data_IF_330744540178
#
_entry.id   IF_330744540178
#
_cell.length_a   1.000
_cell.length_b   1.000
_cell.length_c   1.000
_cell.angle_alpha   90.00
_cell.angle_beta   90.00
_cell.angle_gamma   90.00
#
_symmetry.space_group_name_H-M   'P 1'
#
loop_
_entity.id
_entity.type
_entity.pdbx_description
1 polymer ?
#
# COMPACT_ATOMS: atom_id res chain seq x y z
N UNK A 1 20.55 55.72 -46.21
CA UNK A 1 20.74 54.37 -45.80
C UNK A 1 20.58 54.60 -44.58
N UNK A 2 19.23 53.38 -44.32
CA UNK A 2 18.30 53.19 -42.91
C UNK A 2 19.47 52.68 -42.40
N UNK A 3 19.64 52.27 -41.10
CA UNK A 3 20.02 51.53 -39.86
C UNK A 3 19.15 51.15 -39.17
N UNK A 4 18.12 50.31 -39.13
CA UNK A 4 16.87 49.93 -38.01
C UNK A 4 17.53 49.59 -36.55
N UNK A 5 16.88 49.54 -35.88
CA UNK A 5 16.94 49.38 -34.10
C UNK A 5 16.57 47.91 -33.99
N UNK A 6 17.33 47.48 -33.19
CA UNK A 6 17.66 46.02 -32.78
C UNK A 6 16.73 45.88 -31.26
N UNK A 7 15.83 45.73 -31.48
CA UNK A 7 14.67 45.14 -30.67
C UNK A 7 14.82 43.97 -29.84
N UNK A 8 15.43 43.81 -28.71
CA UNK A 8 15.42 42.77 -27.71
C UNK A 8 14.11 42.24 -27.13
N UNK A 9 13.80 41.13 -27.76
CA UNK A 9 12.84 40.35 -27.03
C UNK A 9 12.77 39.39 -26.45
N UNK A 10 12.81 39.68 -24.98
CA UNK A 10 12.93 39.30 -23.78
C UNK A 10 11.73 38.49 -23.80
N UNK A 11 11.14 37.01 -24.60
CA UNK A 11 10.21 36.32 -24.65
C UNK A 11 10.03 35.48 -23.19
N UNK A 12 8.92 36.27 -22.00
CA UNK A 12 9.02 35.36 -20.93
C UNK A 12 7.90 34.33 -21.08
N UNK A 13 8.43 33.29 -21.38
CA UNK A 13 7.58 31.72 -21.72
C UNK A 13 7.03 31.41 -20.33
N UNK A 14 5.73 31.67 -19.53
CA UNK A 14 4.99 31.34 -18.23
C UNK A 14 4.47 29.78 -18.63
N UNK A 15 5.49 28.75 -18.05
CA UNK A 15 5.08 27.63 -17.76
C UNK A 15 4.05 27.63 -16.63
N UNK A 16 2.16 27.51 -16.91
CA UNK A 16 1.22 27.38 -16.76
C UNK A 16 1.83 25.90 -15.55
N UNK A 17 2.27 26.01 -14.48
CA UNK A 17 1.86 24.86 -13.43
C UNK A 17 0.80 24.76 -13.06
N UNK A 18 0.26 23.57 -14.26
CA UNK A 18 -0.71 22.69 -14.11
C UNK A 18 -0.14 21.89 -12.58
N UNK A 19 -2.03 21.95 -11.86
CA UNK A 19 -1.44 20.81 -10.71
C UNK A 19 -1.18 19.56 -10.87
N UNK A 20 -0.17 18.86 -10.95
CA UNK A 20 -0.35 17.30 -11.07
C UNK A 20 -1.04 16.99 -9.70
N UNK A 21 -1.84 16.72 -9.59
CA UNK A 21 -2.61 15.82 -9.29
C UNK A 21 -1.87 14.27 -8.95
N UNK A 22 -1.97 13.90 -8.47
CA UNK A 22 -1.22 12.53 -8.07
C UNK A 22 -2.46 11.85 -8.32
N UNK A 23 -2.16 10.91 -8.99
CA UNK A 23 -3.43 9.97 -9.65
C UNK A 23 -3.67 8.77 -8.85
N UNK A 24 -5.24 8.69 -8.45
CA UNK A 24 -5.72 8.18 -6.52
C UNK A 24 -5.26 6.56 -7.13
N UNK A 25 -5.09 6.57 -6.20
CA UNK A 25 -4.31 4.98 -6.05
C UNK A 25 -5.28 4.26 -5.58
N UNK A 26 -6.09 3.09 -6.50
CA UNK A 26 -7.16 2.49 -6.23
C UNK A 26 -6.70 0.84 -6.05
N UNK A 27 -7.56 0.28 -5.34
CA UNK A 27 -7.17 -1.21 -5.78
C UNK A 27 -6.97 -2.04 -6.68
N UNK A 28 -7.97 -2.04 -7.84
CA UNK A 28 -7.86 -2.43 -9.06
C UNK A 28 -6.96 -1.80 -9.83
N UNK A 29 -6.25 -0.95 -9.83
CA UNK A 29 -5.44 -0.39 -10.81
C UNK A 29 -4.01 -0.57 -10.48
N UNK A 30 -3.90 -0.49 -9.10
CA UNK A 30 -2.56 -0.85 -8.42
C UNK A 30 -2.16 -1.92 -7.53
N UNK A 31 -2.86 -1.56 -6.77
CA UNK A 31 -3.10 -2.61 -5.35
C UNK A 31 -3.49 -4.12 -5.58
N UNK A 32 -4.14 -4.55 -6.57
CA UNK A 32 -4.51 -5.79 -7.21
C UNK A 32 -3.21 -6.32 -7.87
N UNK A 33 -2.77 -5.83 -8.36
CA UNK A 33 -1.77 -6.02 -10.05
C UNK A 33 -0.62 -6.63 -8.96
N UNK A 34 -0.47 -5.84 -8.06
CA UNK A 34 0.57 -5.78 -6.75
C UNK A 34 0.59 -6.94 -6.32
N UNK A 35 -0.03 -7.09 -5.87
CA UNK A 35 -1.01 -8.43 -4.74
C UNK A 35 -0.69 -9.49 -5.46
N UNK A 36 -1.10 -9.49 -6.78
CA UNK A 36 -1.40 -10.95 -7.50
C UNK A 36 0.26 -11.11 -7.63
N UNK A 37 1.28 -10.39 -8.30
CA UNK A 37 2.59 -10.25 -8.44
C UNK A 37 3.23 -10.64 -7.54
N UNK A 38 2.87 -10.41 -5.74
CA UNK A 38 3.84 -10.44 -4.64
C UNK A 38 3.32 -11.47 -3.45
N UNK A 39 1.94 -11.40 -3.59
CA UNK A 39 1.42 -12.37 -2.66
C UNK A 39 0.34 -13.31 -2.97
N UNK A 40 -0.15 -13.01 -4.18
CA UNK A 40 -0.98 -14.15 -4.01
C UNK A 40 -0.33 -15.86 -4.51
N UNK A 41 1.17 -16.12 -4.52
CA UNK A 41 1.61 -17.12 -3.80
C UNK A 41 0.77 -18.12 -3.09
N UNK A 42 0.97 -17.31 -2.15
CA UNK A 42 0.44 -17.77 -0.71
C UNK A 42 -0.82 -17.65 0.09
N UNK A 43 -1.16 -16.49 -0.83
CA UNK A 43 -2.31 -15.54 0.11
C UNK A 43 -3.52 -15.37 -1.47
N UNK A 44 -3.45 -16.23 -2.54
CA UNK A 44 -4.71 -16.58 -3.68
C UNK A 44 -5.61 -17.52 -3.62
N UNK A 45 -6.09 -17.48 -4.33
CA UNK A 45 -7.38 -18.38 -4.89
C UNK A 45 -7.24 -19.90 -4.32
N UNK A 46 -6.21 -20.28 -4.33
CA UNK A 46 -5.85 -21.38 -3.62
C UNK A 46 -5.50 -21.67 -2.04
N UNK A 47 -4.97 -20.30 -1.45
CA UNK A 47 -5.40 -20.29 0.17
C UNK A 47 -7.13 -19.96 0.42
N UNK A 48 -6.46 -20.75 2.28
CA UNK A 48 -7.98 -21.09 3.17
C UNK A 48 -8.50 -19.66 3.45
N UNK A 49 -9.89 -19.38 3.28
CA UNK A 49 -10.70 -18.27 3.85
C UNK A 49 -9.67 -18.14 5.36
N UNK A 50 -10.00 -17.05 6.32
CA UNK A 50 -9.48 -16.79 7.53
C UNK A 50 -9.98 -17.24 8.14
N UNK A 51 -11.31 -17.69 8.63
CA UNK A 51 -11.97 -18.91 9.28
C UNK A 51 -11.23 -20.01 9.38
N UNK A 52 -10.63 -20.79 8.12
CA UNK A 52 -10.23 -22.00 8.18
C UNK A 52 -8.94 -22.21 8.03
N UNK A 53 -8.02 -20.99 7.69
CA UNK A 53 -6.72 -20.63 8.24
C UNK A 53 -6.38 -20.80 9.35
N UNK A 54 -7.71 -20.36 10.22
CA UNK A 54 -7.65 -19.96 12.04
C UNK A 54 -7.50 -21.32 12.69
N UNK A 55 -8.76 -22.32 12.19
CA UNK A 55 -9.11 -23.56 12.89
C UNK A 55 -8.13 -24.31 12.73
N UNK A 56 -6.96 -24.40 12.02
CA UNK A 56 -5.66 -25.16 11.40
C UNK A 56 -4.08 -24.33 11.33
N UNK A 57 -3.95 -22.99 11.76
CA UNK A 57 -3.24 -22.59 11.20
C UNK A 57 -1.92 -23.19 11.41
N UNK A 58 -1.11 -23.94 12.15
CA UNK A 58 0.09 -24.64 12.11
C UNK A 58 -0.10 -25.62 10.79
N UNK A 59 -1.19 -26.02 10.29
CA UNK A 59 -1.31 -26.88 8.89
C UNK A 59 -0.85 -26.28 7.78
N UNK A 60 -1.15 -25.04 7.85
CA UNK A 60 -0.88 -24.07 6.66
C UNK A 60 0.07 -23.27 6.44
N UNK A 61 0.61 -23.01 7.80
CA UNK A 61 1.78 -22.35 7.78
C UNK A 61 3.02 -23.46 7.34
N UNK A 62 2.89 -24.72 7.73
CA UNK A 62 3.95 -25.87 7.40
C UNK A 62 3.73 -26.19 5.98
N UNK A 63 2.75 -25.30 5.50
CA UNK A 63 2.64 -25.56 3.71
C UNK A 63 2.85 -24.45 3.13
N UNK A 64 3.38 -23.40 3.75
CA UNK A 64 3.46 -22.18 3.22
C UNK A 64 2.86 -21.26 3.05
N UNK A 65 1.49 -21.43 3.35
CA UNK A 65 0.57 -21.18 2.54
C UNK A 65 -0.26 -20.06 3.85
N UNK A 66 -0.58 -18.65 3.47
CA UNK A 66 -1.52 -17.94 4.38
C UNK A 66 -2.86 -17.70 4.23
N UNK A 67 -3.85 -17.08 5.31
CA UNK A 67 -5.20 -17.15 4.83
C UNK A 67 -5.20 -15.79 3.38
N UNK A 68 -6.28 -16.16 2.09
CA UNK A 68 -6.84 -15.87 1.70
C UNK A 68 -7.31 -14.05 1.64
N UNK A 69 -6.37 -13.43 0.63
CA UNK A 69 -6.92 -11.93 0.48
C UNK A 69 -6.99 -11.17 -0.97
N UNK A 70 -7.32 -12.10 -1.79
CA UNK A 70 -7.33 -12.09 -3.46
C UNK A 70 -8.26 -11.37 -4.05
N UNK A 71 -9.09 -10.87 -3.08
CA UNK A 71 -9.96 -10.12 -3.52
C UNK A 71 -10.16 -8.49 -2.70
N UNK A 72 -10.57 -7.71 -2.82
CA UNK A 72 -10.65 -6.37 -2.34
C UNK A 72 -10.87 -6.67 -0.59
N UNK A 73 -12.79 -7.58 -0.41
CA UNK A 73 -13.50 -7.80 0.34
C UNK A 73 -12.60 -8.49 1.30
N UNK A 74 -11.38 -9.71 0.64
CA UNK A 74 -10.56 -10.27 1.68
C UNK A 74 -9.38 -9.66 1.97
N UNK A 75 -8.96 -8.49 1.42
CA UNK A 75 -7.78 -7.92 1.55
C UNK A 75 -7.78 -6.57 3.00
N UNK A 76 -9.12 -6.03 2.82
CA UNK A 76 -9.69 -4.59 3.85
C UNK A 76 -9.69 -5.85 4.99
N UNK A 77 -10.07 -6.72 5.37
CA UNK A 77 -10.38 -7.59 6.79
C UNK A 77 -8.90 -7.24 7.11
N UNK A 78 -8.04 -7.60 7.02
CA UNK A 78 -6.43 -7.05 7.63
C UNK A 78 -6.39 -5.70 7.46
N UNK A 79 -6.87 -4.90 7.28
CA UNK A 79 -6.68 -3.22 7.41
C UNK A 79 -7.89 -2.59 8.33
N UNK A 80 -9.45 -2.95 8.54
CA UNK A 80 -10.47 -2.11 9.17
C UNK A 80 -10.95 -3.36 10.13
N UNK A 81 -11.40 -5.03 9.86
CA UNK A 81 -12.00 -5.36 10.61
C UNK A 81 -12.11 -7.03 9.98
N UNK A 82 -11.94 -7.66 10.54
CA UNK A 82 -12.18 -8.47 12.13
C UNK A 82 -10.17 -7.96 12.45
N UNK A 83 -9.08 -7.95 11.80
CA UNK A 83 -7.65 -7.81 12.21
C UNK A 83 -7.11 -6.67 11.67
N UNK A 84 -7.78 -5.70 12.36
CA UNK A 84 -7.38 -4.43 12.54
C UNK A 84 -5.67 -4.21 12.03
N UNK A 85 -4.93 -3.10 11.13
CA UNK A 85 -3.57 -3.33 11.44
C UNK A 85 -2.82 -4.46 10.63
N UNK A 86 -3.60 -5.17 10.53
CA UNK A 86 -2.50 -6.71 10.39
C UNK A 86 -2.08 -5.81 8.94
N UNK A 87 -2.60 -6.01 7.82
CA UNK A 87 -2.06 -5.49 6.49
C UNK A 87 -0.66 -4.68 6.66
N UNK A 88 -0.92 -3.35 7.38
CA UNK A 88 0.43 -2.15 7.83
C UNK A 88 1.51 -2.97 9.06
N UNK A 89 1.15 -3.43 9.94
CA UNK A 89 1.83 -4.23 10.51
C UNK A 89 3.07 -5.41 9.99
N UNK A 90 2.60 -6.22 9.09
CA UNK A 90 3.15 -7.03 8.28
C UNK A 90 3.71 -6.74 7.23
N UNK A 91 3.59 -5.28 6.54
CA UNK A 91 4.16 -4.61 5.37
C UNK A 91 5.36 -3.76 5.78
N UNK A 92 4.74 -3.45 7.21
CA UNK A 92 5.85 -1.71 7.17
C UNK A 92 7.21 -2.37 7.58
N UNK A 93 8.07 -1.14 6.88
CA UNK A 93 9.74 -1.10 7.35
C UNK A 93 10.48 -1.37 8.19
N UNK A 94 9.49 -1.23 9.28
CA UNK A 94 10.38 -0.93 10.55
C UNK A 94 10.63 0.59 11.29
N UNK A 95 10.13 1.59 10.31
CA UNK A 95 10.33 3.05 10.00
C UNK A 95 9.38 3.38 11.55
N UNK A 96 8.36 2.75 11.73
CA UNK A 96 7.36 2.98 12.54
C UNK A 96 7.62 2.73 13.92
N UNK A 97 8.76 1.59 14.20
CA UNK A 97 9.12 1.46 15.51
C UNK A 97 10.15 1.78 16.19
N UNK A 98 10.63 1.96 17.59
CA UNK A 98 11.97 2.36 17.93
C UNK A 98 12.66 1.65 17.71
N UNK A 99 12.37 0.08 17.36
CA UNK A 99 13.24 -1.13 17.45
C UNK A 99 13.63 -0.96 15.94
N UNK A 100 13.30 -0.68 14.79
CA UNK A 100 13.61 -0.47 13.64
C UNK A 100 13.54 -1.93 12.77
N UNK A 101 12.18 -3.27 13.17
CA UNK A 101 12.11 -4.42 12.61
C UNK A 101 11.28 -4.04 11.82
N UNK A 102 11.47 -4.60 10.49
CA UNK A 102 10.47 -5.25 9.73
C UNK A 102 9.61 -5.54 9.77
N UNK A 103 8.11 -5.58 9.37
CA UNK A 103 7.23 -6.67 9.62
C UNK A 103 7.58 -8.06 8.61
N UNK A 104 7.33 -9.12 8.66
CA UNK A 104 7.35 -10.43 8.19
C UNK A 104 7.20 -10.77 7.07
N UNK A 105 6.36 -9.24 6.26
CA UNK A 105 5.95 -9.47 4.70
C UNK A 105 6.61 -8.43 4.27
N UNK A 106 7.39 -8.01 4.35
CA UNK A 106 7.76 -6.67 4.20
C UNK A 106 9.16 -7.16 2.86
N UNK A 107 9.65 -8.01 3.21
CA UNK A 107 10.74 -8.97 2.35
C UNK A 107 9.81 -9.18 0.88
N UNK A 108 8.67 -9.55 1.23
CA UNK A 108 7.82 -9.97 -0.35
C UNK A 108 7.38 -8.76 -1.06
N UNK A 109 7.71 -7.87 -0.57
CA UNK A 109 7.31 -6.37 -1.52
C UNK A 109 8.24 -6.39 -2.79
N UNK A 110 8.98 -6.85 -2.59
CA UNK A 110 10.57 -6.84 -3.91
C UNK A 110 11.72 -7.32 -3.82
N UNK A 111 12.17 -7.74 -4.78
CA UNK A 111 13.56 -8.18 -4.86
C UNK A 111 14.35 -7.50 -4.38
N UNK A 112 14.56 -6.01 -3.94
CA UNK A 112 15.47 -5.47 -3.65
C UNK A 112 14.68 -3.91 -2.70
N UNK A 113 15.64 -3.30 -1.76
CA UNK A 113 15.16 -2.22 -0.92
C UNK A 113 14.16 -1.31 -2.04
N UNK A 114 14.89 -0.76 -3.16
CA UNK A 114 14.27 0.06 -3.19
C UNK A 114 12.67 -0.32 -4.62
N UNK A 115 12.71 -1.74 -5.03
CA UNK A 115 11.42 -2.05 -5.24
C UNK A 115 10.53 -2.05 -3.98
N UNK A 116 10.99 -2.78 -2.54
CA UNK A 116 10.28 -3.28 -1.39
C UNK A 116 9.56 -1.69 -1.43
N UNK A 117 10.77 -1.02 -1.25
CA UNK A 117 10.00 1.03 -0.54
C UNK A 117 8.97 1.07 -2.11
N UNK A 118 9.28 1.46 -2.97
CA UNK A 118 8.41 1.59 -3.83
C UNK A 118 6.76 0.75 -3.67
N UNK A 119 7.01 -0.69 -3.60
CA UNK A 119 5.80 -1.21 -3.73
C UNK A 119 4.92 -1.13 -2.12
N UNK A 120 5.57 -0.90 -1.20
CA UNK A 120 5.17 -0.03 -0.18
C UNK A 120 4.82 1.49 -0.06
N UNK A 121 5.08 1.62 -0.63
CA UNK A 121 3.95 3.17 -0.92
C UNK A 121 2.98 2.99 -1.51
N UNK A 122 3.06 2.01 -2.45
CA UNK A 122 1.60 1.75 -2.88
C UNK A 122 0.88 1.52 -2.19
N UNK A 123 0.80 0.67 -1.07
CA UNK A 123 0.17 0.23 0.26
C UNK A 123 -0.31 1.31 0.88
N UNK A 124 0.82 2.20 1.21
CA UNK A 124 0.54 3.53 1.86
C UNK A 124 -0.25 4.62 1.17
N UNK A 125 -0.02 4.17 0.02
CA UNK A 125 -1.04 5.48 -1.03
C UNK A 125 -2.74 4.66 -0.29
N UNK A 126 -2.93 3.65 -0.97
CA UNK A 126 -3.81 3.12 -0.60
C UNK A 126 -4.93 3.68 0.25
N UNK A 127 -4.28 2.81 1.54
CA UNK A 127 -4.83 2.66 2.81
C UNK A 127 -4.78 4.37 2.96
N UNK A 128 -3.94 5.19 3.22
CA UNK A 128 -4.44 6.79 3.22
C UNK A 128 -3.12 7.38 3.95
N UNK A 129 -3.16 8.85 3.22
CA UNK A 129 -1.56 9.16 3.79
C UNK A 129 -1.56 9.07 5.30
N UNK A 130 -2.27 9.49 5.97
CA UNK A 130 -2.23 9.72 7.36
C UNK A 130 -2.72 8.56 8.25
N UNK A 131 -2.68 7.12 7.42
CA UNK A 131 -3.93 5.85 7.94
C UNK A 131 -2.98 5.12 8.06
N UNK A 132 -1.51 5.12 7.84
CA UNK A 132 -1.20 4.05 8.15
C UNK A 132 -0.69 3.85 9.62
N UNK A 133 -1.46 3.12 10.07
CA UNK A 133 -1.65 2.79 12.14
C UNK A 133 -1.18 0.95 11.99
N UNK A 134 -0.63 1.14 12.82
CA UNK A 134 -0.30 -0.35 13.17
C UNK A 134 -0.84 -1.16 14.53
N UNK A 135 -2.01 -0.16 15.14
CA UNK A 135 -2.72 -0.44 16.41
C UNK A 135 -3.51 -1.06 16.04
N UNK A 136 -4.06 -2.41 17.04
CA UNK A 136 -4.45 -3.68 16.89
C UNK A 136 -6.41 -3.12 16.93
N UNK A 137 -7.82 -4.11 16.88
CA UNK A 137 -8.37 -3.86 17.43
C UNK A 137 -8.69 -3.66 18.75
N UNK A 138 -9.62 -2.79 19.04
CA UNK A 138 -9.88 -2.40 20.89
C UNK A 138 -9.08 -1.17 21.15
N UNK A 139 -7.31 -1.38 20.70
CA UNK A 139 -6.79 0.21 20.78
C UNK A 139 -7.16 1.37 19.87
N UNK A 140 -7.58 0.98 18.44
CA UNK A 140 -7.69 1.45 17.50
C UNK A 140 -8.90 2.94 18.17
N UNK A 141 -8.94 4.05 17.73
CA UNK A 141 -10.15 5.11 17.73
C UNK A 141 -11.00 4.98 16.17
N UNK A 142 -11.73 5.50 16.71
CA UNK A 142 -13.29 5.75 15.31
C UNK A 142 -12.54 6.61 14.34
N UNK A 143 -11.96 7.66 15.06
CA UNK A 143 -10.90 8.84 14.08
C UNK A 143 -9.88 8.42 13.52
N UNK A 144 -9.23 7.21 13.76
CA UNK A 144 -8.04 6.64 13.30
C UNK A 144 -8.52 5.74 11.99
N UNK A 145 -9.95 5.15 12.58
CA UNK A 145 -10.61 4.51 11.41
C UNK A 145 -10.94 5.39 10.00
N UNK A 146 -11.89 6.60 10.30
CA UNK A 146 -12.30 7.23 9.54
C UNK A 146 -11.38 8.00 8.69
N UNK A 147 -10.04 8.08 8.93
CA UNK A 147 -9.11 8.08 7.96
C UNK A 147 -8.79 7.53 6.70
N UNK A 148 -8.87 6.29 7.05
CA UNK A 148 -8.88 5.23 5.68
C UNK A 148 -9.63 5.56 4.47
N UNK A 149 -8.58 5.41 3.54
CA UNK A 149 -9.21 5.61 2.32
C UNK A 149 -9.76 4.90 1.35
N UNK A 150 -8.98 3.73 1.22
CA UNK A 150 -9.35 1.90 0.71
C UNK A 150 -9.90 2.12 -0.61
N UNK A 151 -9.86 3.22 -1.87
CA UNK A 151 -10.70 3.04 -2.99
C UNK A 151 -10.87 2.06 -3.65
N UNK A 152 -11.76 1.72 -4.39
CA UNK A 152 -12.14 0.12 -4.93
C UNK A 152 -10.73 0.55 -6.46
#
# INVERSE_FOLDING_TARGET
>A
MKNAPVILVTGALAFALAPLHAEEVTYIEHVQPLFEAQCAGCHGVNAPYVGDFDQDEDHYVEMGIGPRMDSYADLIMFVVYPDTGALMRRLDDGSSHPEGKPGNMYEHLGADGDERQRNLAVFKAWVGDDAWNLERWGDITKQQLDRLELAY
#
